data_IF_588996065521
#
_entry.id   IF_588996065521
#
_cell.length_a   1.000
_cell.length_b   1.000
_cell.length_c   1.000
_cell.angle_alpha   90.00
_cell.angle_beta   90.00
_cell.angle_gamma   90.00
#
_symmetry.space_group_name_H-M   'P 1'
#
loop_
_entity.id
_entity.type
_entity.pdbx_description
1 polymer ?
#
# COMPACT_ATOMS: atom_id res chain seq x y z
N UNK A 1 0.06 62.45 -4.25
CA UNK A 1 -0.65 61.24 -3.52
C UNK A 1 -1.65 61.13 -4.04
N UNK A 2 -2.03 60.26 -4.69
CA UNK A 2 -3.31 59.59 -5.37
C UNK A 2 -2.86 57.77 -5.49
N UNK A 3 -4.26 57.55 -5.19
CA UNK A 3 -4.35 55.94 -4.87
C UNK A 3 -4.95 56.05 -6.49
N UNK A 4 -4.44 54.90 -6.76
CA UNK A 4 -5.38 54.16 -8.17
C UNK A 4 -6.02 53.06 -7.60
N UNK A 5 -6.70 53.73 -7.61
CA UNK A 5 -7.87 52.25 -7.21
C UNK A 5 -8.43 51.34 -8.77
N UNK A 6 -7.82 50.15 -8.68
CA UNK A 6 -8.09 48.98 -9.62
C UNK A 6 -9.94 48.65 -10.04
N UNK A 7 -10.40 48.70 -11.25
CA UNK A 7 -12.23 48.95 -11.19
C UNK A 7 -12.05 47.45 -10.56
N UNK A 8 -13.42 46.93 -10.06
CA UNK A 8 -13.98 45.90 -9.60
C UNK A 8 -14.55 45.35 -11.24
N UNK A 9 -14.17 44.38 -11.75
CA UNK A 9 -14.73 43.07 -12.58
C UNK A 9 -16.10 43.24 -12.12
N UNK A 10 -17.13 43.11 -13.12
CA UNK A 10 -18.79 43.27 -13.19
C UNK A 10 -19.41 41.73 -12.48
N UNK A 11 -19.92 41.41 -11.06
CA UNK A 11 -20.42 39.87 -10.48
C UNK A 11 -21.59 39.45 -11.52
N UNK A 12 -21.54 39.15 -12.65
CA UNK A 12 -22.34 38.57 -13.48
C UNK A 12 -22.55 37.40 -13.65
N UNK A 13 -21.44 37.04 -13.31
CA UNK A 13 -21.10 35.29 -14.42
C UNK A 13 -20.09 34.61 -13.68
N UNK A 14 -20.41 34.62 -12.31
CA UNK A 14 -20.05 33.74 -10.96
C UNK A 14 -21.68 32.30 -10.91
N UNK A 15 -22.85 32.68 -11.48
CA UNK A 15 -24.37 31.89 -11.24
C UNK A 15 -24.11 30.61 -11.58
N UNK A 16 -23.07 30.11 -12.95
CA UNK A 16 -23.82 29.25 -13.73
C UNK A 16 -22.70 27.98 -13.06
N UNK A 17 -22.15 27.78 -12.57
CA UNK A 17 -21.38 26.81 -11.95
C UNK A 17 -21.63 26.12 -11.16
N UNK A 18 -23.09 26.06 -10.99
CA UNK A 18 -23.81 25.34 -9.19
C UNK A 18 -24.71 24.86 -9.97
N UNK A 19 -25.17 23.92 -10.72
CA UNK A 19 -26.09 23.07 -10.95
C UNK A 19 -25.87 22.36 -12.22
N UNK A 20 -24.60 20.68 -12.03
CA UNK A 20 -24.72 19.74 -11.76
C UNK A 20 -25.93 19.10 -11.87
N UNK A 21 -26.70 18.12 -12.56
CA UNK A 21 -28.11 17.14 -12.35
C UNK A 21 -26.88 16.29 -11.84
N UNK A 22 -27.90 15.17 -10.93
CA UNK A 22 -26.94 14.50 -10.51
C UNK A 22 -27.69 13.22 -11.40
N UNK A 23 -25.83 12.65 -12.11
CA UNK A 23 -26.02 11.58 -13.04
C UNK A 23 -26.73 10.39 -12.52
N UNK A 24 -27.83 9.98 -13.38
CA UNK A 24 -28.09 8.56 -12.41
C UNK A 24 -27.40 7.79 -13.25
N UNK A 25 -27.09 7.26 -11.71
CA UNK A 25 -26.40 5.54 -11.62
C UNK A 25 -27.39 4.51 -12.11
N UNK A 26 -27.39 4.32 -13.61
CA UNK A 26 -28.43 3.13 -13.88
C UNK A 26 -27.63 1.86 -13.00
N UNK A 27 -28.92 1.32 -12.64
CA UNK A 27 -28.91 0.31 -11.56
C UNK A 27 -27.59 -0.95 -12.12
N UNK A 28 -26.95 -1.13 -11.60
CA UNK A 28 -26.19 -2.45 -11.76
C UNK A 28 -27.18 -3.17 -11.36
N UNK A 29 -27.91 -4.29 -12.42
CA UNK A 29 -28.20 -5.53 -12.44
C UNK A 29 -27.30 -6.25 -11.61
N UNK A 30 -27.76 -6.56 -10.05
CA UNK A 30 -27.36 -7.48 -9.49
C UNK A 30 -27.16 -8.77 -10.01
N UNK A 31 -25.87 -9.46 -10.63
CA UNK A 31 -25.90 -10.14 -11.15
C UNK A 31 -25.96 -11.59 -9.51
N UNK A 32 -26.96 -12.15 -9.15
CA UNK A 32 -27.14 -12.78 -7.99
C UNK A 32 -26.53 -13.38 -8.09
N UNK A 33 -24.94 -14.06 -8.29
CA UNK A 33 -24.00 -14.69 -8.36
C UNK A 33 -23.34 -14.36 -7.18
N UNK A 34 -23.67 -16.00 -6.05
CA UNK A 34 -23.38 -16.27 -4.76
C UNK A 34 -21.74 -15.85 -4.53
N UNK A 35 -21.93 -15.06 -3.47
CA UNK A 35 -20.22 -14.98 -2.80
C UNK A 35 -19.64 -16.31 -2.93
N UNK A 36 -20.02 -17.23 -2.91
CA UNK A 36 -19.40 -18.61 -2.55
C UNK A 36 -19.27 -19.63 -3.82
N UNK A 37 -19.39 -19.28 -4.74
CA UNK A 37 -18.69 -20.05 -6.20
C UNK A 37 -17.65 -19.13 -6.91
N UNK A 38 -16.38 -18.93 -5.91
CA UNK A 38 -15.41 -18.43 -6.30
C UNK A 38 -14.41 -19.58 -7.04
N UNK A 39 -14.39 -19.55 -8.20
CA UNK A 39 -13.56 -20.56 -8.32
C UNK A 39 -12.13 -20.59 -7.96
N UNK A 40 -11.44 -22.27 -7.65
CA UNK A 40 -10.26 -21.77 -6.67
C UNK A 40 -9.41 -21.34 -7.06
N UNK A 41 -8.82 -20.40 -6.49
CA UNK A 41 -7.42 -19.76 -7.18
C UNK A 41 -6.61 -20.38 -8.31
N UNK A 42 -6.66 -19.93 -9.45
CA UNK A 42 -4.92 -20.47 -10.18
C UNK A 42 -3.87 -20.13 -9.25
N UNK A 43 -3.16 -20.99 -9.16
CA UNK A 43 -1.96 -21.17 -8.40
C UNK A 43 -0.85 -20.15 -8.74
N UNK A 44 -1.18 -19.73 -10.09
CA UNK A 44 -0.27 -18.52 -10.63
C UNK A 44 -0.50 -17.30 -10.09
N UNK A 45 -2.44 -16.28 -10.13
CA UNK A 45 -2.47 -15.60 -9.06
C UNK A 45 -2.28 -15.35 -7.78
N UNK A 46 -2.69 -16.65 -6.64
CA UNK A 46 -2.25 -16.80 -5.51
C UNK A 46 -0.94 -15.85 -5.46
N UNK A 47 -0.29 -16.67 -6.02
CA UNK A 47 1.10 -16.14 -5.90
C UNK A 47 1.17 -13.90 -5.60
N UNK A 48 0.38 -13.55 -6.42
CA UNK A 48 0.98 -12.09 -6.63
C UNK A 48 0.03 -11.68 -5.47
N UNK A 49 -1.10 -11.87 -4.72
CA UNK A 49 -2.11 -11.54 -4.00
C UNK A 49 -2.06 -12.07 -2.66
N UNK A 50 -1.89 -13.64 -2.43
CA UNK A 50 -1.87 -14.37 -1.36
C UNK A 50 -2.95 -14.85 -1.12
N UNK A 51 -4.24 -14.44 -2.06
CA UNK A 51 -5.43 -14.71 -1.58
C UNK A 51 -5.83 -15.90 -2.45
N UNK A 52 -7.00 -16.78 -1.60
CA UNK A 52 -7.59 -17.92 -2.47
C UNK A 52 -8.66 -17.19 -3.38
N UNK A 53 -8.68 -15.94 -3.39
CA UNK A 53 -9.99 -15.79 -4.42
C UNK A 53 -9.07 -14.85 -5.44
N UNK A 54 -9.48 -15.26 -6.85
CA UNK A 54 -8.74 -14.70 -7.80
C UNK A 54 -9.05 -13.66 -8.55
N UNK A 55 -10.78 -12.82 -7.68
CA UNK A 55 -10.87 -11.87 -8.35
C UNK A 55 -10.14 -10.73 -7.40
N UNK A 56 -9.68 -10.86 -5.77
CA UNK A 56 -8.83 -9.93 -5.43
C UNK A 56 -7.69 -9.80 -5.96
N UNK A 57 -7.01 -11.22 -6.19
CA UNK A 57 -5.87 -11.20 -6.63
C UNK A 57 -5.40 -10.23 -8.00
N UNK A 58 -6.25 -10.59 -9.02
CA UNK A 58 -6.58 -9.55 -10.06
C UNK A 58 -6.52 -8.49 -9.66
N UNK A 59 -7.71 -7.84 -9.24
CA UNK A 59 -8.28 -6.53 -9.05
C UNK A 59 -7.08 -5.83 -8.12
N UNK A 60 -6.09 -6.47 -7.24
CA UNK A 60 -4.98 -6.01 -6.73
C UNK A 60 -4.03 -5.29 -7.72
N UNK A 61 -3.17 -7.06 -8.75
CA UNK A 61 -2.44 -6.35 -9.99
C UNK A 61 -2.66 -5.68 -10.40
N UNK A 62 -4.19 -5.38 -10.78
CA UNK A 62 -4.24 -3.95 -11.98
C UNK A 62 -4.14 -2.98 -11.28
N UNK A 63 -4.47 -2.89 -10.05
CA UNK A 63 -4.46 -1.44 -9.36
C UNK A 63 -2.92 -1.11 -9.35
N UNK A 64 -2.26 -1.96 -8.96
CA UNK A 64 -0.75 -1.42 -8.96
C UNK A 64 -0.08 -1.44 -10.08
N UNK A 65 -0.07 -2.27 -11.17
CA UNK A 65 0.00 -1.80 -12.76
C UNK A 65 -0.24 -0.44 -12.91
N UNK A 66 -1.56 -0.19 -12.39
CA UNK A 66 -2.23 1.13 -12.41
C UNK A 66 -1.49 2.51 -11.97
N UNK A 67 -0.43 2.15 -11.52
CA UNK A 67 0.41 3.14 -10.47
C UNK A 67 1.82 3.26 -11.32
N UNK A 68 1.75 2.55 -12.26
CA UNK A 68 3.33 2.27 -12.77
C UNK A 68 2.98 3.28 -13.97
N UNK A 69 4.32 4.52 -14.19
CA UNK A 69 4.19 4.97 -15.29
C UNK A 69 4.15 4.48 -16.67
N UNK A 70 4.01 4.52 -17.48
CA UNK A 70 4.23 3.88 -18.56
C UNK A 70 5.23 4.47 -20.01
N UNK A 71 5.71 5.85 -19.60
CA UNK A 71 6.20 6.73 -20.70
C UNK A 71 5.18 7.49 -21.95
N UNK A 72 5.98 8.34 -22.50
CA UNK A 72 4.85 8.74 -23.81
C UNK A 72 5.68 8.12 -25.10
N UNK A 73 5.48 7.44 -26.08
CA UNK A 73 6.04 6.70 -27.35
C UNK A 73 5.14 5.64 -28.31
N UNK A 74 5.49 5.58 -28.82
CA UNK A 74 4.54 4.70 -30.00
C UNK A 74 4.71 3.79 -30.26
N UNK A 75 5.08 2.65 -28.90
CA UNK A 75 5.34 1.63 -28.55
C UNK A 75 4.94 0.97 -27.01
N UNK A 76 3.55 1.42 -26.80
CA UNK A 76 2.59 1.81 -25.87
C UNK A 76 2.53 0.36 -24.78
N UNK A 77 1.93 -0.31 -25.49
CA UNK A 77 1.31 -1.50 -25.64
C UNK A 77 2.77 -2.60 -25.25
N UNK A 78 3.81 -2.34 -25.78
CA UNK A 78 5.40 -3.65 -25.40
C UNK A 78 5.10 -2.86 -24.10
N UNK A 79 5.62 -1.43 -24.22
CA UNK A 79 5.93 -0.61 -22.62
C UNK A 79 5.06 -1.21 -20.81
N UNK A 80 3.67 -1.38 -21.71
CA UNK A 80 2.60 -1.83 -20.59
C UNK A 80 3.20 -3.29 -20.66
N UNK A 81 3.10 -4.18 -21.58
CA UNK A 81 3.18 -5.75 -21.49
C UNK A 81 4.27 -5.85 -19.95
N UNK A 82 5.75 -5.28 -20.72
CA UNK A 82 6.75 -5.39 -20.33
C UNK A 82 6.83 -5.45 -18.70
N UNK A 83 5.72 -3.75 -18.52
CA UNK A 83 6.21 -3.43 -16.88
C UNK A 83 5.11 -4.15 -16.03
N UNK A 84 3.69 -4.32 -16.80
CA UNK A 84 3.08 -5.52 -15.57
C UNK A 84 3.67 -6.76 -15.61
N UNK A 85 4.56 -7.37 -16.44
CA UNK A 85 5.49 -8.31 -16.13
C UNK A 85 6.55 -8.07 -14.74
N UNK A 86 6.81 -7.27 -14.90
CA UNK A 86 7.47 -6.31 -14.13
C UNK A 86 7.23 -6.52 -13.01
N UNK A 87 5.85 -5.48 -12.75
CA UNK A 87 4.84 -5.72 -11.03
C UNK A 87 4.77 -6.78 -10.58
N UNK A 88 4.13 -7.90 -11.78
CA UNK A 88 3.64 -9.20 -11.35
C UNK A 88 4.91 -9.92 -10.38
N UNK A 89 6.08 -10.42 -11.31
CA UNK A 89 7.06 -10.69 -10.63
C UNK A 89 7.55 -9.66 -9.37
N UNK A 90 7.55 -8.86 -9.58
CA UNK A 90 7.76 -8.29 -8.04
C UNK A 90 6.89 -8.31 -6.65
N UNK A 91 5.61 -8.31 -7.09
CA UNK A 91 4.59 -8.78 -6.17
C UNK A 91 5.08 -10.18 -5.88
N UNK A 92 4.45 -11.05 -7.05
CA UNK A 92 5.57 -12.92 -6.04
C UNK A 92 6.73 -13.15 -5.73
N UNK A 93 7.46 -12.34 -6.24
CA UNK A 93 8.76 -12.05 -4.89
C UNK A 93 8.59 -12.07 -3.97
N UNK A 94 7.26 -11.35 -3.48
CA UNK A 94 7.52 -11.14 -1.51
C UNK A 94 6.64 -12.64 -1.15
N UNK A 95 6.16 -12.81 -2.03
CA UNK A 95 5.19 -14.59 -1.15
C UNK A 95 4.41 -14.24 -0.69
N UNK A 96 3.61 -13.22 -0.75
CA UNK A 96 2.97 -13.07 0.08
C UNK A 96 1.95 -14.29 0.42
N UNK A 97 1.51 -14.45 1.54
CA UNK A 97 0.63 -15.69 2.34
C UNK A 97 -0.90 -15.66 2.48
N UNK A 98 -0.95 -14.28 2.55
CA UNK A 98 -2.74 -13.52 2.90
C UNK A 98 -3.22 -12.57 1.89
N UNK A 99 -4.23 -12.25 2.09
CA UNK A 99 -4.89 -10.88 1.51
C UNK A 99 -4.19 -9.70 2.00
N UNK A 100 -4.15 -9.26 3.50
CA UNK A 100 -3.45 -8.63 4.04
C UNK A 100 -1.83 -8.61 4.07
N UNK A 101 -1.17 -9.52 3.43
CA UNK A 101 0.17 -9.74 2.99
C UNK A 101 0.47 -8.94 1.09
N UNK A 102 -0.44 -9.59 0.49
CA UNK A 102 -1.20 -9.01 -0.52
C UNK A 102 -1.00 -7.55 -0.91
N UNK A 103 -2.00 -7.20 -0.33
CA UNK A 103 -2.04 -5.31 0.17
C UNK A 103 -0.85 -4.69 0.48
N UNK A 104 0.01 -5.01 1.36
CA UNK A 104 1.00 -4.21 1.90
C UNK A 104 1.87 -4.42 0.81
N UNK A 105 2.07 -5.55 0.11
CA UNK A 105 3.42 -5.91 -1.35
C UNK A 105 2.57 -4.99 -2.13
N UNK A 106 1.49 -5.14 -2.40
CA UNK A 106 1.04 -4.03 -3.77
C UNK A 106 1.26 -2.68 -3.44
N UNK A 107 1.11 -2.10 -1.89
CA UNK A 107 1.61 -0.89 -1.35
C UNK A 107 3.18 -0.69 -1.55
N UNK A 108 4.12 -1.81 -1.13
CA UNK A 108 5.82 -1.31 -1.16
C UNK A 108 5.85 -1.11 -2.93
N UNK A 109 5.30 -1.97 -3.65
CA UNK A 109 5.59 -2.19 -5.02
C UNK A 109 4.97 -0.65 -5.97
N UNK A 110 3.91 -0.48 -5.81
CA UNK A 110 3.68 1.08 -5.72
C UNK A 110 4.74 2.18 -5.32
N UNK A 111 4.61 1.56 -3.78
CA UNK A 111 5.66 3.30 -3.85
C UNK A 111 7.35 3.05 -3.89
N UNK A 112 7.30 1.95 -4.29
CA UNK A 112 9.00 2.24 -4.97
C UNK A 112 9.07 2.47 -6.31
N UNK A 113 7.85 2.17 -7.06
CA UNK A 113 8.04 2.58 -8.24
C UNK A 113 7.60 4.27 -8.64
N UNK A 114 6.51 4.92 -7.73
CA UNK A 114 6.44 6.21 -7.55
C UNK A 114 8.18 6.85 -7.29
N UNK A 115 8.81 6.13 -5.88
CA UNK A 115 10.25 6.77 -5.85
C UNK A 115 11.00 7.07 -6.91
N UNK A 116 11.15 5.16 -7.37
CA UNK A 116 11.59 5.44 -8.95
C UNK A 116 11.80 6.86 -9.99
N UNK A 117 10.24 7.11 -10.24
CA UNK A 117 9.72 8.03 -11.08
C UNK A 117 10.21 9.56 -10.88
N UNK A 118 10.08 9.59 -9.21
CA UNK A 118 10.37 10.76 -8.79
C UNK A 118 12.02 11.17 -8.66
N UNK A 119 12.99 10.00 -8.30
CA UNK A 119 14.30 10.09 -9.00
C UNK A 119 14.72 10.45 -10.57
N UNK A 120 14.20 9.70 -11.63
CA UNK A 120 14.13 9.86 -12.88
C UNK A 120 14.27 11.24 -13.16
N UNK A 121 12.63 11.92 -12.53
CA UNK A 121 12.54 12.85 -13.33
C UNK A 121 13.84 14.32 -12.66
N UNK A 122 13.78 13.92 -11.14
CA UNK A 122 14.94 14.56 -10.74
C UNK A 122 16.19 14.60 -11.26
N UNK A 123 16.21 14.23 -11.99
CA UNK A 123 17.41 13.72 -12.98
C UNK A 123 17.92 14.47 -14.12
N UNK A 124 16.22 14.89 -14.50
CA UNK A 124 16.18 15.78 -15.83
C UNK A 124 17.26 16.58 -16.35
N UNK A 125 17.49 17.28 -17.90
CA UNK A 125 18.30 17.99 -17.71
C UNK A 125 17.12 19.64 -17.86
N UNK A 126 17.74 20.38 -17.00
CA UNK A 126 17.00 21.92 -17.00
C UNK A 126 15.68 21.80 -16.13
N UNK A 127 16.12 20.76 -15.30
CA UNK A 127 14.67 20.93 -13.84
C UNK A 127 15.28 21.62 -13.54
N UNK A 128 14.08 22.54 -13.01
CA UNK A 128 13.98 23.66 -11.95
C UNK A 128 14.51 23.32 -10.80
N UNK A 129 15.62 23.85 -9.80
CA UNK A 129 16.28 23.44 -8.63
C UNK A 129 15.17 23.00 -7.65
N UNK A 130 14.56 23.72 -7.33
CA UNK A 130 13.15 23.74 -6.52
C UNK A 130 12.80 22.23 -6.77
N UNK A 131 12.09 21.79 -7.65
CA UNK A 131 11.50 20.99 -8.71
C UNK A 131 12.41 19.70 -8.44
N UNK A 132 13.79 19.35 -8.47
CA UNK A 132 14.40 18.70 -8.33
C UNK A 132 14.35 18.26 -7.23
N UNK A 133 14.79 18.99 -6.27
CA UNK A 133 15.16 18.92 -4.40
C UNK A 133 13.49 18.72 -4.34
N UNK A 134 12.42 19.20 -4.35
CA UNK A 134 11.21 18.83 -4.12
C UNK A 134 11.45 16.70 -4.22
N UNK A 135 11.02 16.44 -5.55
CA UNK A 135 11.11 15.43 -5.76
C UNK A 135 12.26 14.35 -5.56
N UNK A 136 13.54 15.17 -4.64
CA UNK A 136 14.48 14.31 -4.20
C UNK A 136 13.74 13.62 -3.04
N UNK A 137 13.12 14.77 -2.41
CA UNK A 137 12.61 14.67 -0.78
C UNK A 137 11.43 13.95 -0.82
N UNK A 138 10.85 13.69 -2.30
CA UNK A 138 9.63 13.13 -2.26
C UNK A 138 10.36 11.56 -2.24
N UNK A 139 11.36 11.11 -3.45
CA UNK A 139 11.65 10.23 -3.26
C UNK A 139 12.33 9.24 -2.27
N UNK A 140 12.50 10.44 -1.28
CA UNK A 140 13.51 9.83 -0.22
C UNK A 140 12.52 9.23 0.87
N UNK A 141 10.88 9.95 0.92
CA UNK A 141 9.95 9.92 2.03
C UNK A 141 9.46 8.82 1.33
N UNK A 142 9.49 8.53 0.31
CA UNK A 142 8.44 7.01 -0.82
C UNK A 142 9.60 5.65 -0.21
N UNK A 143 11.02 5.70 -0.28
CA UNK A 143 11.82 4.97 -0.16
C UNK A 143 11.74 4.22 1.46
N UNK A 144 11.49 5.36 2.12
CA UNK A 144 11.28 5.02 3.60
C UNK A 144 10.10 4.35 4.02
N UNK A 145 8.87 4.95 3.03
CA UNK A 145 7.52 4.07 3.77
C UNK A 145 7.83 2.62 3.10
N UNK A 146 8.62 2.77 2.13
CA UNK A 146 8.69 0.99 1.59
C UNK A 146 9.82 0.24 2.48
N UNK A 147 10.77 0.57 3.27
CA UNK A 147 11.06 0.35 4.05
C UNK A 147 10.06 0.05 5.56
N UNK A 148 9.41 0.64 5.79
CA UNK A 148 8.09 0.71 6.61
C UNK A 148 6.92 -0.59 6.68
N UNK A 149 6.74 -0.46 5.00
CA UNK A 149 6.09 -1.56 4.72
C UNK A 149 6.90 -3.08 4.84
N UNK A 150 7.91 -3.72 4.18
CA UNK A 150 8.50 -4.18 4.41
C UNK A 150 8.85 -4.54 5.96
N UNK A 151 9.24 -4.13 7.26
CA UNK A 151 8.92 -4.65 8.54
C UNK A 151 7.75 -4.41 8.88
N UNK A 152 6.77 -4.33 8.49
CA UNK A 152 5.48 -4.45 8.62
C UNK A 152 5.04 -5.57 8.16
N UNK A 153 5.24 -6.78 7.06
CA UNK A 153 5.24 -7.88 6.64
C UNK A 153 6.32 -8.59 7.91
N UNK A 154 7.67 -8.14 7.75
CA UNK A 154 8.08 -9.24 8.59
C UNK A 154 7.73 -9.16 10.66
N UNK A 155 7.12 -8.03 10.49
CA UNK A 155 6.63 -8.41 12.32
C UNK A 155 5.42 -9.23 11.64
N UNK A 156 4.67 -8.65 10.66
CA UNK A 156 3.37 -9.96 10.88
C UNK A 156 3.61 -11.54 10.59
N UNK A 157 4.80 -11.66 10.14
CA UNK A 157 5.37 -13.33 9.96
C UNK A 157 6.16 -13.49 11.17
N UNK A 158 6.08 -12.56 12.46
CA UNK A 158 6.73 -13.17 13.03
C UNK A 158 8.29 -12.71 13.70
N UNK A 159 8.72 -12.31 12.69
CA UNK A 159 10.16 -11.87 12.88
C UNK A 159 10.60 -10.48 13.29
N UNK A 160 9.93 -9.73 13.85
CA UNK A 160 9.66 -8.64 15.07
C UNK A 160 10.91 -8.49 15.94
N UNK A 161 11.26 -7.56 16.57
CA UNK A 161 12.61 -7.13 16.84
C UNK A 161 12.33 -7.99 18.13
N UNK A 162 13.05 -9.05 18.76
CA UNK A 162 12.94 -9.66 19.96
C UNK A 162 13.62 -8.73 21.25
N UNK A 163 12.98 -7.51 21.58
CA UNK A 163 13.17 -6.47 22.54
C UNK A 163 13.82 -7.50 24.22
N UNK A 164 14.75 -7.64 24.33
CA UNK A 164 15.24 -7.89 24.99
C UNK A 164 15.69 -6.75 26.19
N UNK A 165 15.12 -6.66 27.09
CA UNK A 165 15.46 -6.15 28.09
C UNK A 165 15.88 -6.44 29.45
N UNK A 166 17.14 -5.85 29.68
CA UNK A 166 18.16 -6.90 30.95
C UNK A 166 17.66 -5.39 32.11
N UNK A 167 17.10 -6.15 33.16
CA UNK A 167 16.49 -5.99 34.15
C UNK A 167 17.71 -6.86 35.64
N UNK A 168 18.00 -5.73 36.67
CA UNK A 168 18.52 -6.43 37.74
C UNK A 168 17.09 -6.88 38.72
N UNK A 169 16.73 -8.19 38.36
CA UNK A 169 16.44 -8.79 39.87
C UNK A 169 17.19 -9.22 40.71
N UNK A 170 16.76 -9.13 41.92
CA UNK A 170 17.35 -9.62 43.03
C UNK A 170 16.48 -10.84 43.51
N UNK A 171 16.68 -12.09 43.89
CA UNK A 171 16.02 -13.08 44.34
C UNK A 171 16.07 -13.25 46.14
N UNK A 172 15.82 -12.54 46.86
CA UNK A 172 16.13 -12.28 48.67
C UNK A 172 15.86 -13.60 49.08
N UNK A 173 16.37 -14.17 51.02
CA UNK A 173 16.32 -15.34 50.97
C UNK A 173 15.16 -16.06 51.36
N UNK A 174 14.71 -17.35 50.94
CA UNK A 174 13.16 -17.57 50.56
C UNK A 174 12.88 -17.33 50.32
N UNK A 175 12.97 -16.65 49.11
CA UNK A 175 12.09 -16.04 47.75
C UNK A 175 12.61 -17.14 46.48
N UNK A 176 11.50 -18.03 45.79
CA UNK A 176 11.76 -18.56 44.04
C UNK A 176 11.26 -17.99 43.02
N UNK A 177 12.70 -17.76 42.08
CA UNK A 177 12.16 -16.93 41.18
C UNK A 177 11.75 -17.93 39.72
N UNK A 178 10.29 -18.00 39.00
CA UNK A 178 10.43 -19.28 37.74
C UNK A 178 11.00 -18.27 36.40
N UNK A 179 11.38 -18.64 35.82
CA UNK A 179 12.30 -18.59 34.57
C UNK A 179 11.51 -19.25 33.12
N UNK A 180 10.59 -18.86 32.44
CA UNK A 180 10.19 -19.66 31.27
C UNK A 180 8.79 -18.71 31.21
N UNK A 181 8.15 -19.30 30.18
CA UNK A 181 6.88 -19.93 29.48
C UNK A 181 5.79 -20.09 31.21
N UNK A 182 5.12 -19.27 31.83
CA UNK A 182 4.43 -19.95 32.65
C UNK A 182 2.91 -19.97 31.95
N UNK A 183 2.15 -21.25 32.03
CA UNK A 183 1.02 -21.16 31.76
C UNK A 183 -0.07 -21.61 32.66
N UNK A 184 -0.93 -21.13 33.12
CA UNK A 184 -1.85 -21.07 34.69
C UNK A 184 -3.57 -22.41 34.05
N UNK A 185 -2.85 -23.32 33.96
CA UNK A 185 -4.08 -24.36 33.95
C UNK A 185 -4.75 -23.85 35.45
N UNK A 186 -5.75 -23.63 34.99
CA UNK A 186 -6.96 -23.14 36.02
C UNK A 186 -7.94 -24.30 36.19
N UNK A 187 -7.91 -24.93 37.11
CA UNK A 187 -8.72 -26.44 37.64
C UNK A 187 -9.72 -25.99 37.71
N UNK A 188 -10.70 -25.82 37.85
CA UNK A 188 -12.23 -25.46 37.81
C UNK A 188 -12.67 -26.90 38.87
N UNK A 189 -12.59 -26.22 40.13
CA UNK A 189 -12.85 -27.21 41.47
C UNK A 189 -14.51 -27.48 41.25
N UNK A 190 -14.73 -28.92 40.98
CA UNK A 190 -15.78 -29.81 41.39
C UNK A 190 -15.31 -30.83 42.77
N UNK A 191 -15.63 -30.29 43.88
CA UNK A 191 -16.35 -31.09 45.27
C UNK A 191 -17.80 -31.65 45.25
N UNK A 192 -17.18 -32.81 45.88
CA UNK A 192 -18.82 -33.39 46.05
C UNK A 192 -19.27 -34.39 45.26
#
# INVERSE_FOLDING_TARGET
MSSDTVPAAPLADQAKLSRREPVAVKSIKRANGRINDVPPASADLQRLGGSTNDTFNNDLLRSVIATAWFGKGEDRAKAELRKSGAVAAAMAGFHPKDEVEGMLVGQAVALHQAAMECMRRAMLPEQPFEVATKLRKDAANLSRAVADMIDALDRKRGKGPQVVRVERVVVQEGAQAIVGTVTSTSREGGGA
#
